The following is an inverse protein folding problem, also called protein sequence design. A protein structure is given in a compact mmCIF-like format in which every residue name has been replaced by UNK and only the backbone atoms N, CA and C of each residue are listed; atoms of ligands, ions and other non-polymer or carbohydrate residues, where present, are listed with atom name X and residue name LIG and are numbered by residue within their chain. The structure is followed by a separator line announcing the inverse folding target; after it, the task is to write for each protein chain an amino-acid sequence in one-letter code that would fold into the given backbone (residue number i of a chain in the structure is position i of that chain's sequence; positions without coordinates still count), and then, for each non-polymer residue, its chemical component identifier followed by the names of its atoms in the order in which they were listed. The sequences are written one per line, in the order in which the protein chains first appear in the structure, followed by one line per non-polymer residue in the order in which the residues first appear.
data_IF_889138899639
#
_entry.id   IF_889138899639
#
_cell.length_a   1.000
_cell.length_b   1.000
_cell.length_c   1.000
_cell.angle_alpha   90.00
_cell.angle_beta   90.00
_cell.angle_gamma   90.00
#
_symmetry.space_group_name_H-M   'P 1'
#
loop_
_entity.id
_entity.type
_entity.pdbx_description
1 polymer ?
#
# COMPACT_ATOMS: atom_id res chain seq x y z
N UNK A 1 -53.61 -10.88 -1.01
CA UNK A 1 -54.12 -11.86 0.01
C UNK A 1 -52.96 -12.33 0.71
N UNK A 2 -52.27 -11.79 1.80
CA UNK A 2 -52.02 -12.81 3.22
C UNK A 2 -51.93 -11.50 4.40
N UNK A 3 -52.52 -11.73 5.27
CA UNK A 3 -51.90 -10.81 6.59
C UNK A 3 -51.45 -11.19 7.47
N UNK A 4 -50.67 -10.91 8.43
CA UNK A 4 -50.67 -10.54 10.04
C UNK A 4 -49.63 -10.23 9.93
N UNK A 5 -49.63 -8.35 10.74
CA UNK A 5 -48.54 -7.30 11.25
C UNK A 5 -49.23 -7.93 12.56
N UNK A 6 -48.76 -8.15 13.71
CA UNK A 6 -48.57 -8.39 14.80
C UNK A 6 -48.22 -6.92 15.44
N UNK A 7 -49.46 -5.62 16.37
CA UNK A 7 -48.76 -5.02 17.05
C UNK A 7 -48.10 -5.12 18.05
N UNK A 8 -47.23 -4.90 19.09
CA UNK A 8 -47.01 -5.17 20.89
C UNK A 8 -45.83 -3.54 20.58
N UNK A 9 -46.83 -2.52 21.37
CA UNK A 9 -46.47 -1.38 22.13
C UNK A 9 -45.54 -1.99 23.60
N UNK A 10 -44.98 -1.29 24.50
CA UNK A 10 -44.37 -1.43 25.84
C UNK A 10 -43.43 -0.30 25.68
N UNK A 11 -43.39 0.99 26.19
CA UNK A 11 -43.80 1.38 27.62
C UNK A 11 -42.53 1.09 28.37
N UNK A 12 -41.62 2.61 28.33
CA UNK A 12 -40.46 3.14 29.64
C UNK A 12 -41.42 3.25 30.70
N UNK A 13 -40.35 2.87 31.95
CA UNK A 13 -40.82 3.39 33.26
C UNK A 13 -39.39 3.36 33.98
N UNK A 14 -39.36 4.77 34.14
CA UNK A 14 -37.98 5.20 35.81
C UNK A 14 -38.52 5.12 36.86
N UNK A 15 -37.52 4.23 37.76
CA UNK A 15 -37.51 4.43 39.30
C UNK A 15 -36.82 3.16 39.66
N UNK A 16 -35.40 3.21 40.33
CA UNK A 16 -35.45 4.19 41.31
C UNK A 16 -33.95 3.30 42.47
N UNK A 17 -32.98 4.12 42.94
CA UNK A 17 -32.04 3.77 43.55
C UNK A 17 -32.59 3.47 45.25
N UNK A 18 -32.31 2.33 45.76
CA UNK A 18 -31.81 2.49 47.16
C UNK A 18 -31.09 1.63 47.83
N UNK A 19 -29.79 2.28 48.60
CA UNK A 19 -29.35 1.65 49.61
C UNK A 19 -29.45 0.74 50.58
N UNK A 20 -28.54 -0.76 50.43
CA UNK A 20 -28.22 -1.30 52.26
C UNK A 20 -26.86 -1.41 52.00
N UNK A 21 -26.31 -0.54 53.41
CA UNK A 21 -24.95 -0.55 53.69
C UNK A 21 -25.11 -2.01 54.58
N UNK A 22 -24.01 -2.68 55.42
CA UNK A 22 -22.95 -3.50 56.07
C UNK A 22 -22.28 -3.33 56.01
N UNK A 23 -21.64 -2.20 57.01
CA UNK A 23 -20.32 -2.15 58.28
C UNK A 23 -20.56 -3.22 59.16
N UNK A 24 -19.09 -4.13 59.11
CA UNK A 24 -18.61 -4.62 60.30
C UNK A 24 -17.10 -4.91 60.28
N UNK A 25 -16.65 -3.45 61.19
CA UNK A 25 -15.06 -3.63 61.60
C UNK A 25 -15.25 -4.54 62.79
N UNK A 26 -14.13 -4.66 63.34
CA UNK A 26 -13.00 -5.28 64.60
C UNK A 26 -12.69 -6.80 64.11
N UNK A 27 -11.32 -6.60 64.82
CA UNK A 27 -10.22 -5.84 65.00
C UNK A 27 -9.15 -6.96 65.73
N UNK A 28 -8.16 -6.33 65.85
CA UNK A 28 -6.84 -7.77 65.60
C UNK A 28 -6.36 -8.62 67.52
N UNK A 29 -5.67 -9.36 67.15
CA UNK A 29 -5.12 -9.62 68.62
C UNK A 29 -3.91 -10.93 67.84
N UNK A 30 -2.25 -10.29 69.16
CA UNK A 30 -1.35 -10.65 67.98
C UNK A 30 -0.71 -11.78 68.99
N UNK A 31 0.61 -12.31 68.64
CA UNK A 31 1.55 -12.96 68.86
C UNK A 31 2.25 -14.65 68.84
N UNK A 32 2.55 -14.68 67.89
CA UNK A 32 3.80 -16.08 67.59
C UNK A 32 4.40 -16.91 69.07
N UNK A 33 5.48 -18.07 68.95
CA UNK A 33 5.84 -18.60 67.79
C UNK A 33 5.60 -20.29 67.69
N UNK A 34 6.19 -21.04 66.60
CA UNK A 34 6.22 -22.42 66.35
C UNK A 34 7.06 -22.62 65.38
N UNK A 35 8.32 -23.04 65.69
CA UNK A 35 9.39 -23.17 65.05
C UNK A 35 9.23 -23.91 63.80
N UNK A 36 10.57 -23.10 62.67
CA UNK A 36 10.96 -23.75 61.56
C UNK A 36 10.81 -25.13 61.45
N UNK A 37 10.47 -25.88 59.67
CA UNK A 37 11.27 -26.76 59.10
C UNK A 37 11.10 -26.12 57.91
N UNK A 38 12.30 -25.92 57.37
CA UNK A 38 12.34 -25.59 55.90
C UNK A 38 12.63 -27.57 55.07
N UNK A 39 11.42 -27.16 53.85
CA UNK A 39 11.81 -27.61 52.88
C UNK A 39 11.79 -26.56 51.56
N UNK A 40 13.25 -26.19 51.13
CA UNK A 40 13.40 -25.52 50.15
C UNK A 40 13.06 -26.47 49.25
N UNK A 41 12.00 -26.17 48.76
CA UNK A 41 12.19 -26.80 47.24
C UNK A 41 12.75 -26.05 46.27
N UNK A 42 13.52 -26.50 45.10
CA UNK A 42 13.83 -26.44 44.36
C UNK A 42 13.71 -25.15 43.24
N UNK A 43 13.70 -24.17 43.60
CA UNK A 43 12.44 -23.31 42.40
C UNK A 43 13.23 -23.09 41.11
N UNK A 44 12.50 -24.03 40.22
CA UNK A 44 12.86 -23.77 39.06
C UNK A 44 13.31 -22.13 38.83
N UNK A 45 14.33 -22.40 37.37
CA UNK A 45 14.61 -20.98 37.21
C UNK A 45 13.60 -20.26 36.39
N UNK A 46 13.40 -19.14 36.48
CA UNK A 46 12.03 -18.78 35.41
C UNK A 46 12.60 -19.06 34.09
N UNK A 47 11.91 -19.27 32.80
CA UNK A 47 12.24 -20.04 31.90
C UNK A 47 12.35 -18.66 31.03
N UNK A 48 13.45 -19.03 30.49
CA UNK A 48 14.01 -17.44 29.78
C UNK A 48 13.16 -16.55 28.91
N UNK A 49 13.15 -15.51 30.06
CA UNK A 49 11.89 -14.18 28.70
C UNK A 49 12.64 -14.50 27.78
N UNK A 50 12.08 -14.99 26.83
CA UNK A 50 12.35 -14.40 24.77
C UNK A 50 12.23 -13.09 25.25
N UNK A 51 13.55 -12.37 25.01
CA UNK A 51 13.39 -10.54 24.44
C UNK A 51 12.68 -10.98 23.71
N UNK A 52 11.06 -10.38 23.50
CA UNK A 52 10.11 -9.88 22.25
C UNK A 52 11.55 -9.28 21.20
N UNK A 53 11.57 -9.58 20.25
CA UNK A 53 12.29 -9.34 18.73
C UNK A 53 11.81 -7.62 18.94
N UNK A 54 12.81 -7.23 18.20
CA UNK A 54 13.39 -5.85 18.31
C UNK A 54 12.08 -5.47 17.53
N UNK A 55 10.72 -4.11 17.85
CA UNK A 55 10.06 -3.51 17.06
C UNK A 55 10.80 -3.58 15.37
N UNK A 56 9.55 -4.31 14.89
CA UNK A 56 9.74 -3.93 13.63
C UNK A 56 10.22 -2.68 13.16
N UNK A 57 11.23 -2.01 12.35
CA UNK A 57 11.28 -0.82 11.84
C UNK A 57 10.10 0.19 11.08
N UNK A 58 9.35 -0.61 10.87
CA UNK A 58 8.17 0.20 9.70
C UNK A 58 6.69 -0.46 10.44
N UNK A 59 5.40 0.34 10.81
CA UNK A 59 4.69 0.12 10.91
C UNK A 59 3.61 -0.62 10.46
N UNK A 60 3.91 -1.04 9.07
CA UNK A 60 2.88 -2.08 8.24
C UNK A 60 3.24 -3.20 8.69
N UNK A 61 2.02 -4.08 8.79
CA UNK A 61 1.84 -5.37 9.33
C UNK A 61 2.31 -6.58 8.22
N UNK A 62 1.83 -6.04 6.77
CA UNK A 62 2.10 -6.97 5.88
C UNK A 62 2.40 -6.09 4.73
N UNK A 63 3.43 -6.76 3.68
CA UNK A 63 3.58 -6.47 2.52
C UNK A 63 3.54 -7.23 1.44
N UNK A 64 3.14 -6.63 0.15
CA UNK A 64 2.75 -7.70 -0.96
C UNK A 64 2.84 -6.69 -2.00
N UNK A 65 3.22 -7.39 -3.16
CA UNK A 65 3.50 -6.49 -3.79
C UNK A 65 3.59 -5.11 -4.42
N UNK A 66 4.24 -4.45 -3.31
CA UNK A 66 4.03 -3.09 -3.02
C UNK A 66 3.14 -2.21 -2.76
N UNK A 67 1.84 -3.37 -2.14
CA UNK A 67 0.58 -3.39 -1.63
C UNK A 67 1.56 -3.45 0.38
N UNK A 68 1.08 -2.33 0.99
CA UNK A 68 1.09 -2.63 2.61
C UNK A 68 -0.14 -2.58 3.26
N UNK A 69 0.03 -3.26 4.68
CA UNK A 69 -1.29 -3.45 5.58
C UNK A 69 -1.16 -3.19 6.61
N UNK A 70 -1.96 -1.93 6.97
CA UNK A 70 -1.47 -1.27 8.19
C UNK A 70 -2.90 -1.79 9.40
N UNK A 71 -3.00 -2.43 10.48
CA UNK A 71 -3.68 -3.03 11.22
C UNK A 71 -4.38 -1.71 11.72
N UNK A 72 -5.94 -1.62 11.83
CA UNK A 72 -6.47 0.07 12.23
C UNK A 72 -6.75 -0.17 13.79
N UNK A 73 -6.55 0.50 14.70
CA UNK A 73 -6.67 0.70 16.24
C UNK A 73 -8.27 0.23 16.45
N UNK A 74 -8.21 -0.78 17.04
CA UNK A 74 -9.99 -1.22 17.93
C UNK A 74 -10.43 -0.32 18.89
N UNK A 75 -11.40 0.49 18.57
CA UNK A 75 -12.21 0.91 19.50
C UNK A 75 -12.58 0.33 21.35
N UNK A 76 -13.03 1.18 22.33
CA UNK A 76 -13.51 0.57 23.07
C UNK A 76 -15.06 -0.44 23.22
N UNK A 77 -15.76 -0.16 22.08
CA UNK A 77 -16.80 -0.98 21.41
C UNK A 77 -16.64 -1.82 21.62
N UNK A 78 -15.56 -1.88 20.49
CA UNK A 78 -14.66 -3.47 19.77
C UNK A 78 -13.84 -4.42 20.76
N UNK A 79 -13.57 -3.65 22.17
CA UNK A 79 -12.58 -4.68 22.92
C UNK A 79 -14.19 -5.22 23.83
N UNK A 80 -14.82 -4.00 24.38
CA UNK A 80 -15.98 -4.59 25.15
C UNK A 80 -16.43 -5.84 24.16
N UNK A 81 -17.16 -6.12 22.55
CA UNK A 81 -17.43 -6.78 22.43
C UNK A 81 -16.27 -8.28 22.17
N UNK A 82 -15.36 -8.27 22.87
CA UNK A 82 -14.48 -9.45 22.46
C UNK A 82 -13.54 -9.22 21.31
N UNK A 83 -13.91 -8.36 20.31
CA UNK A 83 -13.18 -8.23 19.28
C UNK A 83 -11.94 -8.23 19.24
N UNK A 84 -10.64 -8.95 18.98
CA UNK A 84 -9.27 -8.64 18.92
C UNK A 84 -8.43 -8.06 17.74
N UNK A 85 -9.00 -8.24 16.46
CA UNK A 85 -8.76 -7.53 15.31
C UNK A 85 -9.52 -6.79 14.43
N UNK A 86 -9.03 -6.09 13.91
CA UNK A 86 -9.72 -5.55 13.10
C UNK A 86 -8.96 -5.88 11.07
N UNK A 87 -9.65 -5.99 10.22
CA UNK A 87 -9.48 -6.03 8.80
C UNK A 87 -8.10 -5.22 8.45
N UNK A 88 -7.05 -5.73 7.72
CA UNK A 88 -6.32 -4.45 7.35
C UNK A 88 -6.51 -3.66 6.22
N UNK A 89 -6.17 -2.17 6.53
CA UNK A 89 -6.07 -1.46 5.89
C UNK A 89 -5.20 -1.39 4.48
N UNK A 90 -5.71 -1.73 3.36
CA UNK A 90 -4.42 -1.39 2.34
C UNK A 90 -4.09 -0.73 1.87
N UNK A 91 -2.77 -0.46 1.55
CA UNK A 91 -2.28 1.07 1.17
C UNK A 91 -1.31 0.88 0.60
N UNK A 92 -1.21 1.44 -1.06
CA UNK A 92 -0.18 1.59 -1.86
C UNK A 92 0.15 3.08 -1.66
N UNK A 93 1.86 3.17 -1.51
CA UNK A 93 2.74 3.88 -1.82
C UNK A 93 3.21 4.51 -3.18
N UNK A 94 2.20 5.42 -3.61
CA UNK A 94 2.42 6.05 -5.40
C UNK A 94 4.06 6.63 -5.06
N UNK A 95 4.24 7.62 -4.28
CA UNK A 95 5.87 8.20 -4.08
C UNK A 95 6.08 9.54 -4.07
N UNK A 96 6.72 10.13 -3.42
CA UNK A 96 6.70 11.95 -3.22
C UNK A 96 6.51 12.48 -4.42
N UNK A 97 5.75 13.72 -5.23
CA UNK A 97 5.69 14.64 -6.16
C UNK A 97 5.67 15.84 -5.86
N UNK A 98 6.14 16.50 -6.40
CA UNK A 98 6.21 18.07 -5.85
C UNK A 98 6.50 18.55 -4.65
N UNK A 99 7.16 17.68 -3.75
CA UNK A 99 7.18 17.28 -2.58
C UNK A 99 5.93 17.25 -1.78
N UNK A 100 5.34 16.62 -2.10
CA UNK A 100 4.42 15.64 -1.31
C UNK A 100 4.36 14.42 -1.52
N UNK A 101 4.31 13.64 -0.23
CA UNK A 101 4.07 12.23 -0.44
C UNK A 101 2.76 11.84 -0.51
N UNK A 102 2.18 10.79 -1.49
CA UNK A 102 1.35 10.37 -2.04
C UNK A 102 0.67 9.10 -1.44
N UNK A 103 -0.18 8.99 -0.85
CA UNK A 103 -0.63 7.53 -0.21
C UNK A 103 -1.96 6.96 -1.12
N UNK A 104 -2.26 5.86 -1.63
CA UNK A 104 -3.55 5.55 -1.83
C UNK A 104 -4.11 4.25 -0.65
N UNK A 105 -4.80 4.59 -0.62
CA UNK A 105 -5.92 3.62 0.09
C UNK A 105 -6.79 2.76 -1.05
N UNK A 106 -6.68 1.22 -0.91
CA UNK A 106 -7.58 0.44 -1.73
C UNK A 106 -8.56 -0.43 -0.92
N UNK A 107 -9.82 0.02 -1.26
CA UNK A 107 -10.61 -1.20 -0.99
C UNK A 107 -10.51 -2.23 -1.48
N UNK A 108 -10.29 -3.31 -0.86
CA UNK A 108 -10.62 -4.45 -1.79
C UNK A 108 -11.74 -4.96 -2.39
N UNK A 109 -12.70 -4.83 -1.50
CA UNK A 109 -14.25 -5.21 -1.98
C UNK A 109 -14.85 -4.47 -2.93
N UNK A 110 -14.10 -3.43 -3.27
CA UNK A 110 -14.63 -2.38 -3.75
C UNK A 110 -13.29 -1.43 -4.37
N UNK A 111 -12.90 -1.77 -5.57
CA UNK A 111 -11.70 -1.19 -6.35
C UNK A 111 -12.30 -0.21 -7.19
N UNK A 112 -13.29 -0.12 -7.06
CA UNK A 112 -13.61 1.80 -7.72
C UNK A 112 -13.52 2.39 -6.66
N UNK A 113 -13.88 2.20 -5.54
CA UNK A 113 -13.24 3.49 -3.93
C UNK A 113 -11.78 3.65 -3.88
N UNK A 114 -11.48 4.60 -3.87
CA UNK A 114 -10.08 4.51 -3.01
C UNK A 114 -9.21 6.10 -2.27
N UNK A 115 -9.05 5.92 -1.50
CA UNK A 115 -9.01 7.52 -0.42
C UNK A 115 -7.51 7.67 -1.21
N UNK A 116 -7.19 8.80 -1.59
CA UNK A 116 -5.59 9.63 -1.93
C UNK A 116 -5.24 9.91 -0.46
N UNK A 117 -4.50 9.96 -0.18
CA UNK A 117 -3.85 10.71 0.94
C UNK A 117 -2.71 11.68 0.35
N UNK A 118 -2.57 12.81 0.40
CA UNK A 118 -1.51 13.72 -0.17
C UNK A 118 -0.88 15.03 1.11
N UNK A 119 0.60 15.23 1.38
CA UNK A 119 1.12 15.46 2.88
C UNK A 119 2.17 15.90 1.89
N UNK A 120 2.73 17.19 2.50
CA UNK A 120 4.00 17.69 2.55
C UNK A 120 5.01 17.76 3.84
N UNK A 121 6.23 16.84 3.64
CA UNK A 121 7.06 17.27 5.18
C UNK A 121 6.48 18.61 5.88
N UNK A 122 6.72 18.49 6.99
CA UNK A 122 6.59 17.26 8.19
C UNK A 122 5.56 16.56 8.31
N UNK A 123 4.41 16.67 7.64
CA UNK A 123 2.88 16.32 7.28
C UNK A 123 2.11 16.20 8.26
N UNK A 124 2.17 17.29 9.40
CA UNK A 124 1.34 17.69 10.02
C UNK A 124 -0.10 17.61 9.68
N UNK A 125 -0.28 17.85 8.36
CA UNK A 125 -1.86 17.97 7.93
C UNK A 125 -2.01 17.12 6.79
N UNK A 126 -2.85 16.23 6.48
CA UNK A 126 -3.17 15.65 5.04
C UNK A 126 -4.32 16.19 4.18
N UNK A 127 -3.98 16.53 2.98
CA UNK A 127 -5.48 16.40 2.47
C UNK A 127 -5.92 14.80 2.15
N UNK A 128 -6.95 14.28 2.29
CA UNK A 128 -8.04 13.27 1.63
C UNK A 128 -8.68 13.50 0.94
N UNK A 129 -8.34 12.44 -0.42
CA UNK A 129 -9.74 12.62 -1.17
C UNK A 129 -10.32 11.70 -1.44
N UNK A 130 -11.61 11.53 -0.80
CA UNK A 130 -12.12 9.75 -1.44
C UNK A 130 -12.31 10.03 -2.83
N UNK A 131 -12.03 9.00 -4.08
CA UNK A 131 -11.92 8.93 -5.37
C UNK A 131 -13.22 7.67 -5.50
N UNK A 132 -13.65 7.67 -6.61
CA UNK A 132 -14.66 7.09 -7.12
C UNK A 132 -14.15 7.03 -8.79
N UNK A 133 -13.51 6.14 -9.26
CA UNK A 133 -12.63 5.90 -10.68
C UNK A 133 -11.64 7.15 -10.58
N UNK A 134 -11.73 8.29 -11.62
CA UNK A 134 -11.17 9.33 -11.78
C UNK A 134 -11.86 10.30 -10.77
N UNK A 135 -13.02 10.18 -10.64
CA UNK A 135 -14.00 11.78 -9.74
C UNK A 135 -13.00 11.43 -8.60
N UNK A 136 -12.91 12.92 -7.93
CA UNK A 136 -12.86 13.29 -6.66
C UNK A 136 -14.37 13.12 -5.92
N UNK A 137 -14.85 12.43 -4.91
CA UNK A 137 -16.04 12.64 -4.68
C UNK A 137 -16.09 13.49 -3.48
N UNK A 138 -14.73 13.32 -2.59
CA UNK A 138 -14.65 14.14 -1.58
C UNK A 138 -13.44 14.27 -0.98
N UNK A 139 -13.10 15.89 -0.75
CA UNK A 139 -11.76 16.43 -0.40
C UNK A 139 -11.78 16.84 1.17
N UNK A 140 -11.18 16.46 2.12
CA UNK A 140 -11.08 16.70 3.49
C UNK A 140 -9.77 17.15 3.67
N UNK A 141 -9.18 18.05 4.98
CA UNK A 141 -8.27 17.99 5.50
C UNK A 141 -7.98 17.45 6.83
N UNK A 142 -6.74 16.53 7.08
CA UNK A 142 -7.29 15.72 8.03
C UNK A 142 -5.84 15.63 9.02
N UNK A 143 -5.92 16.18 10.21
CA UNK A 143 -4.58 16.63 11.03
C UNK A 143 -4.33 14.53 10.99
N UNK A 144 -2.85 14.82 10.82
CA UNK A 144 -1.65 13.35 11.15
C UNK A 144 -1.30 13.42 12.39
N UNK A 145 -1.61 12.40 13.01
CA UNK A 145 -0.89 12.33 14.41
C UNK A 145 -0.15 11.05 14.48
N UNK A 146 1.20 10.94 14.92
CA UNK A 146 1.97 9.34 15.17
C UNK A 146 1.18 8.01 15.54
N UNK A 147 0.37 8.54 16.44
CA UNK A 147 0.02 7.15 16.79
C UNK A 147 -1.89 7.19 16.08
N UNK A 148 -2.10 7.13 14.47
CA UNK A 148 -3.28 7.36 13.57
C UNK A 148 -3.01 6.51 12.94
N UNK A 149 -3.75 5.60 12.14
CA UNK A 149 -3.10 4.70 11.18
C UNK A 149 -2.71 5.73 9.56
N UNK A 150 -3.08 6.88 9.70
CA UNK A 150 -2.65 7.70 8.78
C UNK A 150 -1.15 7.97 9.23
N UNK A 151 -1.46 8.32 10.41
CA UNK A 151 0.72 8.47 11.06
C UNK A 151 0.98 7.60 10.46
N UNK A 152 0.98 6.07 11.06
CA UNK A 152 1.75 5.12 10.72
C UNK A 152 2.34 5.09 8.89
N UNK A 153 1.51 4.97 8.45
CA UNK A 153 1.69 5.30 6.98
C UNK A 153 2.87 6.45 6.59
N UNK A 154 2.39 7.15 7.44
CA UNK A 154 3.19 8.50 6.78
C UNK A 154 4.15 8.31 7.15
N UNK A 155 4.40 8.15 8.17
CA UNK A 155 6.22 8.06 8.87
C UNK A 155 6.58 6.85 8.39
N UNK A 156 6.55 5.63 7.95
CA UNK A 156 7.02 4.81 6.90
C UNK A 156 7.49 5.49 5.49
N UNK A 157 6.55 6.05 4.81
CA UNK A 157 6.83 7.15 4.02
C UNK A 157 7.90 8.22 3.69
N UNK A 158 7.77 8.97 4.59
CA UNK A 158 9.12 9.89 5.16
C UNK A 158 10.22 9.22 5.47
N UNK A 159 10.24 7.97 6.55
CA UNK A 159 11.57 7.16 6.81
C UNK A 159 11.91 6.36 5.90
N UNK A 160 10.97 6.70 4.15
CA UNK A 160 11.77 5.86 3.08
C UNK A 160 12.06 4.43 2.96
N UNK A 161 10.69 4.10 3.75
CA UNK A 161 10.77 2.23 4.36
C UNK A 161 9.95 1.45 3.07
N UNK A 162 8.93 2.61 2.84
CA UNK A 162 7.79 2.06 1.55
C UNK A 162 8.45 2.20 0.40
N UNK A 163 8.48 1.26 -0.42
CA UNK A 163 8.90 1.59 -2.10
C UNK A 163 7.52 1.80 -3.02
N UNK A 164 7.48 2.61 -3.90
CA UNK A 164 6.44 3.15 -4.72
C UNK A 164 5.65 1.82 -5.60
N UNK A 165 4.73 1.48 -5.24
CA UNK A 165 3.85 1.28 -6.41
C UNK A 165 4.49 0.63 -7.42
N UNK A 166 4.86 -0.13 -8.25
CA UNK A 166 5.19 -0.52 -9.34
C UNK A 166 6.74 -0.82 -9.41
N UNK A 167 7.47 -0.72 -8.46
CA UNK A 167 9.33 -0.40 -9.03
C UNK A 167 9.54 -2.06 -8.18
N UNK A 168 9.00 -2.78 -8.00
CA UNK A 168 9.06 -4.14 -7.76
C UNK A 168 9.74 -5.52 -8.44
N UNK A 169 9.49 -5.07 -9.55
CA UNK A 169 9.56 -6.23 -10.59
C UNK A 169 11.04 -6.69 -11.19
N UNK A 170 12.30 -5.36 -11.17
CA UNK A 170 13.72 -5.32 -11.71
C UNK A 170 14.61 -5.98 -10.26
N UNK A 171 14.63 -6.24 -9.28
CA UNK A 171 15.31 -7.32 -8.31
C UNK A 171 15.11 -8.55 -8.29
N UNK A 172 14.34 -9.33 -8.71
CA UNK A 172 14.51 -11.29 -8.39
C UNK A 172 14.74 -11.62 -10.22
N UNK A 173 15.33 -10.90 -11.07
CA UNK A 173 15.92 -11.26 -12.18
C UNK A 173 17.47 -11.18 -12.14
N UNK A 174 17.82 -10.84 -11.21
CA UNK A 174 19.97 -11.58 -11.06
C UNK A 174 19.67 -12.45 -10.13
N UNK A 175 19.95 -13.48 -11.29
CA UNK A 175 21.04 -14.87 -10.78
C UNK A 175 22.34 -14.42 -10.13
N UNK A 176 22.52 -15.35 -8.93
CA UNK A 176 24.09 -14.62 -8.54
C UNK A 176 24.89 -15.34 -9.58
N UNK A 177 25.75 -14.30 -10.32
CA UNK A 177 26.27 -14.63 -11.03
C UNK A 177 27.80 -14.66 -10.12
N UNK A 178 28.28 -15.74 -9.96
CA UNK A 178 29.42 -16.62 -9.20
C UNK A 178 30.69 -15.67 -10.20
N UNK A 179 31.44 -14.69 -9.49
CA UNK A 179 32.72 -14.30 -9.95
C UNK A 179 33.38 -15.19 -9.72
N UNK A 180 34.37 -16.17 -10.55
CA UNK A 180 35.04 -16.95 -10.72
C UNK A 180 36.29 -15.73 -11.35
N UNK A 181 36.71 -15.17 -10.60
CA UNK A 181 38.04 -14.19 -10.68
C UNK A 181 39.63 -14.86 -10.37
N UNK A 182 39.97 -15.34 -11.85
CA UNK A 182 41.71 -15.85 -11.43
C UNK A 182 42.91 -14.47 -12.29
N UNK A 183 44.05 -14.08 -11.49
CA UNK A 183 44.20 -12.74 -11.50
C UNK A 183 45.52 -12.86 -12.53
N UNK A 184 45.80 -11.34 -13.10
CA UNK A 184 46.97 -10.95 -13.44
C UNK A 184 46.78 -9.58 -13.02
N UNK A 185 48.30 -9.54 -12.46
CA UNK A 185 49.31 -8.54 -11.09
C UNK A 185 50.07 -7.50 -12.16
N UNK A 186 49.88 -6.61 -11.45
CA UNK A 186 50.88 -5.38 -11.67
C UNK A 186 50.98 -4.49 -12.26
N UNK A 187 51.14 -2.94 -12.71
CA UNK A 187 51.81 -1.55 -11.24
C UNK A 187 51.10 -0.72 -11.92
N UNK A 188 50.63 0.50 -11.50
CA UNK A 188 51.06 1.96 -11.04
C UNK A 188 50.36 2.56 -9.80
N UNK A 189 50.94 3.11 -8.87
CA UNK A 189 51.21 4.05 -7.97
C UNK A 189 52.11 4.93 -8.35
N UNK A 190 51.63 6.09 -8.45
CA UNK A 190 51.32 7.46 -7.39
C UNK A 190 50.07 8.47 -7.01
N UNK A 191 50.09 8.83 -6.53
CA UNK A 191 49.82 9.05 -4.83
C UNK A 191 49.10 9.29 -4.32
N UNK A 192 48.78 9.85 -2.96
CA UNK A 192 47.46 10.27 -2.24
C UNK A 192 47.33 11.05 -2.10
N UNK A 193 46.13 11.88 -2.38
CA UNK A 193 45.17 12.89 -1.97
C UNK A 193 44.12 12.93 -1.70
N UNK A 194 43.57 14.30 -0.33
CA UNK A 194 42.91 13.85 0.72
C UNK A 194 41.60 13.62 0.10
N UNK A 195 40.52 12.24 0.66
CA UNK A 195 39.20 12.76 0.30
C UNK A 195 38.50 13.83 1.21
N UNK A 196 37.59 14.87 0.60
CA UNK A 196 37.33 15.73 1.12
C UNK A 196 35.84 15.68 0.33
N UNK A 197 34.91 15.34 1.76
CA UNK A 197 33.17 16.00 1.31
C UNK A 197 32.59 15.58 0.21
N UNK A 198 32.19 13.99 0.25
CA UNK A 198 30.93 14.10 -0.53
C UNK A 198 29.58 13.79 0.49
N UNK A 199 29.02 15.07 0.28
CA UNK A 199 27.56 14.96 0.78
C UNK A 199 26.90 13.35 0.75
N UNK A 200 26.84 12.47 1.33
CA UNK A 200 25.72 11.70 1.42
C UNK A 200 23.99 12.54 1.38
N UNK A 201 23.02 12.47 -0.08
CA UNK A 201 22.03 12.54 0.09
C UNK A 201 21.91 11.98 -1.43
N UNK A 202 21.52 11.12 -2.23
CA UNK A 202 20.74 11.02 -2.94
C UNK A 202 20.11 9.78 -2.30
N UNK A 203 18.60 9.23 -1.68
CA UNK A 203 18.33 8.22 -1.11
C UNK A 203 17.93 7.56 -2.36
N UNK A 204 17.72 6.49 -3.11
CA UNK A 204 17.64 5.73 -3.98
C UNK A 204 16.41 6.31 -4.82
N UNK A 205 16.04 7.10 -5.71
CA UNK A 205 14.83 7.16 -6.64
C UNK A 205 15.49 6.02 -7.72
N UNK A 206 15.00 4.97 -7.66
CA UNK A 206 14.52 3.92 -8.71
C UNK A 206 14.53 4.81 -10.36
N UNK A 207 15.48 4.27 -11.41
CA UNK A 207 15.33 5.16 -12.30
C UNK A 207 14.01 4.99 -12.94
N UNK A 208 13.63 6.51 -13.51
CA UNK A 208 12.07 5.86 -14.48
C UNK A 208 12.60 4.95 -15.81
N UNK A 209 11.55 4.19 -16.04
CA UNK A 209 11.31 3.44 -17.25
C UNK A 209 11.15 4.00 -18.49
N UNK A 210 11.92 3.53 -19.71
CA UNK A 210 11.65 4.23 -21.16
C UNK A 210 9.99 3.06 -21.06
N UNK A 211 9.70 4.59 -21.40
CA UNK A 211 8.12 3.74 -21.98
C UNK A 211 7.83 4.90 -23.40
N UNK A 212 6.90 4.41 -23.96
CA UNK A 212 6.43 5.25 -25.33
C UNK A 212 6.13 6.71 -25.12
N UNK A 213 5.61 7.08 -24.08
CA UNK A 213 5.13 8.68 -23.37
C UNK A 213 6.52 9.17 -22.67
N UNK A 214 6.40 9.99 -22.41
CA UNK A 214 7.37 11.32 -21.40
C UNK A 214 7.16 11.20 -19.91
N UNK A 215 7.86 9.59 -18.99
CA UNK A 215 7.47 9.84 -17.67
C UNK A 215 7.62 10.87 -16.69
N UNK A 216 8.26 12.23 -17.58
CA UNK A 216 8.87 13.09 -16.47
C UNK A 216 7.06 14.24 -16.61
N UNK A 217 6.09 13.92 -17.71
CA UNK A 217 5.22 13.89 -17.88
C UNK A 217 3.46 13.30 -17.14
N UNK A 218 3.62 11.98 -16.30
CA UNK A 218 3.32 11.42 -16.31
C UNK A 218 2.25 11.80 -14.99
N UNK A 219 1.23 12.19 -15.27
CA UNK A 219 -0.10 12.32 -14.45
C UNK A 219 -1.24 11.79 -13.65
N UNK A 220 -1.60 10.59 -14.54
CA UNK A 220 -2.19 9.83 -14.22
C UNK A 220 -1.86 8.36 -13.07
N UNK A 221 -2.55 7.60 -12.33
CA UNK A 221 -1.99 6.15 -11.53
C UNK A 221 -1.18 5.45 -13.09
N UNK A 222 -2.48 5.03 -14.10
CA UNK A 222 -1.90 3.96 -14.87
C UNK A 222 -0.29 4.47 -15.45
N UNK A 223 -0.25 5.70 -15.91
CA UNK A 223 0.87 6.48 -16.37
C UNK A 223 1.87 6.12 -15.48
N UNK A 224 2.29 6.47 -13.71
CA UNK A 224 3.04 6.36 -12.92
C UNK A 224 3.36 4.84 -12.99
N UNK A 225 2.08 3.89 -12.97
CA UNK A 225 2.60 2.49 -12.50
C UNK A 225 3.27 2.22 -13.90
N UNK A 226 3.16 2.48 -15.05
CA UNK A 226 3.82 2.09 -16.26
C UNK A 226 5.18 2.44 -15.99
N UNK A 227 5.37 4.33 -16.00
CA UNK A 227 6.72 4.55 -15.75
C UNK A 227 7.71 4.12 -14.42
N UNK A 228 7.11 3.39 -13.79
CA UNK A 228 7.49 2.81 -12.91
C UNK A 228 7.95 1.22 -12.34
N UNK A 229 7.29 0.13 -13.37
CA UNK A 229 7.14 -0.99 -13.51
C UNK A 229 7.59 -1.61 -15.28
N UNK A 230 8.85 -2.25 -14.70
CA UNK A 230 9.51 -2.98 -16.43
C UNK A 230 8.28 -3.39 -16.95
N UNK A 231 8.03 -4.18 -16.84
CA UNK A 231 7.31 -5.32 -17.82
C UNK A 231 5.83 -4.28 -18.03
N UNK A 232 5.65 -3.35 -16.86
CA UNK A 232 4.50 -2.61 -17.83
C UNK A 232 5.16 -1.05 -18.44
N UNK A 233 6.45 -0.93 -18.29
CA UNK A 233 7.06 -0.18 -19.22
C UNK A 233 7.43 -1.00 -20.72
N UNK A 234 7.52 -1.95 -20.97
CA UNK A 234 7.78 -3.10 -21.97
C UNK A 234 6.78 -3.49 -22.75
N UNK A 235 5.53 -3.71 -21.97
CA UNK A 235 4.20 -3.96 -22.97
C UNK A 235 3.72 -2.38 -23.52
N UNK A 236 4.08 -1.41 -23.00
CA UNK A 236 3.85 0.01 -23.55
C UNK A 236 4.32 -0.20 -24.29
N UNK A 237 5.81 0.02 -25.03
CA UNK A 237 6.94 0.49 -25.85
C UNK A 237 6.25 -0.81 -27.10
N UNK A 238 6.17 -1.59 -26.50
CA UNK A 238 5.21 -3.25 -27.72
C UNK A 238 4.45 -2.55 -28.04
N UNK A 239 3.25 -2.20 -27.06
CA UNK A 239 1.99 -1.83 -27.84
C UNK A 239 1.86 -0.24 -28.94
N UNK A 240 3.11 0.55 -28.92
CA UNK A 240 2.88 1.16 -29.48
C UNK A 240 3.29 1.08 -30.85
N UNK A 241 4.11 0.19 -30.46
CA UNK A 241 4.93 -1.00 -31.90
C UNK A 241 3.86 -1.08 -32.63
N UNK A 242 2.90 -1.83 -31.99
CA UNK A 242 1.60 -2.55 -32.89
C UNK A 242 0.96 -1.69 -33.11
N UNK A 243 0.48 -0.43 -32.75
CA UNK A 243 -0.41 0.83 -32.59
C UNK A 243 0.36 1.59 -34.03
N UNK A 244 1.58 1.65 -34.29
CA UNK A 244 2.01 2.32 -35.54
C UNK A 244 1.62 1.49 -36.67
N UNK A 245 1.66 0.18 -36.68
CA UNK A 245 1.58 -1.20 -37.71
C UNK A 245 0.25 -1.01 -37.80
N UNK A 246 -1.09 -0.89 -37.15
CA UNK A 246 -2.15 -0.64 -36.88
C UNK A 246 -2.88 0.33 -37.70
N UNK A 247 -2.20 1.12 -37.39
CA UNK A 247 -2.77 2.99 -37.90
C UNK A 247 -2.25 2.40 -39.22
N UNK A 248 -0.81 2.02 -39.71
CA UNK A 248 -0.57 1.91 -41.36
C UNK A 248 -1.42 1.28 -41.81
N UNK A 249 -2.00 0.04 -41.57
CA UNK A 249 -2.87 -0.96 -42.20
C UNK A 249 -4.75 -0.49 -42.35
N UNK A 250 -4.97 1.05 -41.46
CA UNK A 250 -6.35 0.64 -41.61
C UNK A 250 -6.17 2.21 -43.19
N UNK A 251 -7.59 1.72 -43.57
CA UNK A 251 -8.30 2.36 -44.52
C UNK A 251 -8.88 3.93 -43.67
N UNK A 252 -10.18 3.27 -43.04
CA UNK A 252 -10.44 4.42 -42.00
C UNK A 252 -9.47 4.77 -40.75
N UNK A 253 -8.73 5.83 -40.79
CA UNK A 253 -8.22 6.52 -39.79
C UNK A 253 -8.93 6.87 -38.60
N UNK A 254 -10.01 7.72 -38.76
CA UNK A 254 -11.12 8.36 -38.32
C UNK A 254 -11.66 7.48 -37.17
N UNK A 255 -12.04 6.08 -37.76
CA UNK A 255 -12.47 5.14 -36.85
C UNK A 255 -11.36 4.75 -35.58
N UNK A 256 -10.51 4.39 -37.05
CA UNK A 256 -9.42 3.87 -35.98
C UNK A 256 -8.98 5.03 -34.83
N UNK A 257 -8.66 5.73 -35.15
CA UNK A 257 -8.49 7.29 -33.41
C UNK A 257 -9.67 7.10 -32.38
N UNK A 258 -10.94 7.07 -33.22
CA UNK A 258 -11.81 6.52 -32.10
C UNK A 258 -11.67 5.64 -31.75
N UNK A 259 -11.65 4.57 -31.65
CA UNK A 259 -11.23 3.62 -31.15
C UNK A 259 -10.51 3.44 -30.14
N UNK A 260 -9.44 3.67 -30.82
CA UNK A 260 -8.17 3.83 -29.75
C UNK A 260 -8.52 4.61 -28.79
N UNK A 261 -8.72 5.73 -29.10
CA UNK A 261 -9.28 6.85 -27.84
C UNK A 261 -10.07 6.17 -26.72
N UNK A 262 -11.13 5.67 -27.19
CA UNK A 262 -11.58 5.07 -26.31
C UNK A 262 -11.68 4.17 -25.15
N UNK A 263 -10.14 3.03 -25.72
CA UNK A 263 -9.59 2.49 -25.53
C UNK A 263 -8.64 2.82 -24.03
N UNK A 264 -8.09 3.29 -24.52
CA UNK A 264 -7.30 4.38 -23.84
C UNK A 264 -7.82 5.31 -22.30
N UNK A 265 -8.99 6.08 -23.27
CA UNK A 265 -9.60 6.29 -21.88
C UNK A 265 -10.22 5.41 -20.90
N UNK A 266 -10.44 4.09 -21.96
CA UNK A 266 -10.84 2.84 -20.49
C UNK A 266 -9.53 2.81 -19.28
N UNK A 267 -8.40 2.73 -20.13
CA UNK A 267 -6.93 2.60 -18.89
C UNK A 267 -7.14 3.50 -18.27
N UNK A 268 -7.25 4.68 -18.56
CA UNK A 268 -7.03 5.64 -17.84
C UNK A 268 -8.09 5.67 -16.45
N UNK A 269 -9.12 5.39 -16.45
CA UNK A 269 -10.56 5.40 -15.71
C UNK A 269 -10.49 4.52 -14.70
N UNK A 270 -10.41 3.12 -15.56
CA UNK A 270 -11.02 1.86 -14.77
C UNK A 270 -9.05 0.96 -14.46
N UNK A 271 -8.14 1.39 -14.80
CA UNK A 271 -6.74 0.31 -13.87
C UNK A 271 -6.50 1.59 -13.29
N UNK A 272 -6.02 0.20 -11.93
CA UNK A 272 -5.47 1.05 -10.60
C UNK A 272 -4.45 -0.05 -10.04
N UNK A 273 -4.21 -0.89 -10.85
CA UNK A 273 -2.62 -2.29 -10.09
C UNK A 273 -2.34 -2.27 -11.65
N UNK A 274 -1.06 -3.31 -11.53
CA UNK A 274 -0.33 -3.68 -11.94
C UNK A 274 -1.07 -4.92 -12.96
N UNK A 275 -2.22 -5.89 -12.46
CA UNK A 275 -3.14 -6.54 -12.98
C UNK A 275 -3.83 -6.14 -13.88
N UNK A 276 -4.62 -4.53 -14.09
CA UNK A 276 -5.68 -4.72 -14.54
C UNK A 276 -4.62 -4.21 -15.49
N UNK A 277 -3.92 -3.46 -15.56
CA UNK A 277 -2.69 -2.86 -17.00
C UNK A 277 -2.28 -3.90 -17.62
N UNK A 278 -2.06 -5.34 -17.35
CA UNK A 278 -1.38 -6.70 -17.81
C UNK A 278 -2.15 -6.73 -18.77
N UNK A 279 -3.87 -6.90 -17.97
CA UNK A 279 -4.86 -7.51 -18.82
C UNK A 279 -5.13 -6.56 -20.12
N UNK A 280 -5.12 -5.40 -19.65
CA UNK A 280 -5.75 -4.24 -20.94
C UNK A 280 -4.31 -4.06 -21.70
N UNK A 281 -3.00 -4.12 -21.11
CA UNK A 281 -2.46 -4.34 -22.49
C UNK A 281 -2.54 -5.62 -23.60
N UNK A 282 -2.53 -6.78 -22.51
CA UNK A 282 -2.34 -8.28 -23.34
C UNK A 282 -3.83 -8.20 -24.37
N UNK A 283 -5.12 -7.44 -24.38
CA UNK A 283 -6.19 -7.59 -24.65
C UNK A 283 -6.19 -6.34 -25.87
N UNK A 284 -5.38 -5.26 -25.78
CA UNK A 284 -5.42 -4.30 -26.66
C UNK A 284 -4.05 -4.87 -28.02
N UNK A 285 -3.41 -5.50 -27.48
CA UNK A 285 -2.00 -6.06 -28.14
C UNK A 285 -2.99 -6.98 -29.62
N UNK A 286 -3.63 -7.52 -28.89
CA UNK A 286 -4.34 -8.99 -29.77
C UNK A 286 -5.09 -8.24 -30.74
N UNK A 287 -6.51 -6.79 -30.14
CA UNK A 287 -6.99 -6.39 -31.29
C UNK A 287 -5.93 -5.25 -31.88
N UNK A 288 -4.97 -5.06 -31.86
CA UNK A 288 -4.41 -4.26 -32.38
C UNK A 288 -3.50 -4.70 -33.94
N UNK A 289 -3.06 -6.12 -33.41
CA UNK A 289 -2.46 -7.06 -34.03
C UNK A 289 -3.53 -7.57 -35.36
N UNK A 290 -4.45 -8.00 -34.98
CA UNK A 290 -5.77 -8.51 -35.60
C UNK A 290 -5.87 -6.78 -37.09
N UNK A 291 -6.14 -5.71 -35.93
CA UNK A 291 -6.53 -4.50 -36.67
C UNK A 291 -4.98 -4.48 -37.91
N UNK A 292 -3.65 -4.60 -37.26
CA UNK A 292 -2.90 -4.13 -38.35
C UNK A 292 -2.57 -5.56 -39.74
N UNK A 293 -2.85 -6.56 -39.16
CA UNK A 293 -3.43 -7.68 -40.17
C UNK A 293 -4.14 -7.44 -41.12
N UNK A 294 -5.54 -6.94 -40.56
CA UNK A 294 -6.14 -7.21 -41.84
C UNK A 294 -6.58 -5.76 -41.76
N UNK A 295 -6.49 -4.60 -41.59
CA UNK A 295 -7.02 -3.00 -42.01
C UNK A 295 -8.09 -2.93 -41.19
N UNK A 296 -9.05 -3.63 -40.92
CA UNK A 296 -10.44 -3.91 -40.43
C UNK A 296 -10.29 -3.27 -39.36
N UNK A 297 -10.53 -2.03 -38.62
CA UNK A 297 -10.76 -1.44 -37.55
C UNK A 297 -12.11 -1.74 -36.32
N UNK A 298 -13.38 -2.88 -37.29
CA UNK A 298 -13.98 -3.58 -36.28
C UNK A 298 -13.52 -5.03 -35.81
N UNK A 299 -12.47 -5.39 -35.94
CA UNK A 299 -11.93 -6.75 -35.54
C UNK A 299 -12.15 -6.44 -34.13
N UNK A 300 -12.46 -7.81 -33.42
CA UNK A 300 -12.93 -8.04 -32.09
C UNK A 300 -11.87 -9.02 -31.78
N UNK A 301 -11.65 -9.33 -30.76
CA UNK A 301 -10.92 -10.80 -29.44
C UNK A 301 -12.02 -12.04 -29.62
N UNK A 302 -11.46 -13.03 -30.31
CA UNK A 302 -12.17 -13.88 -30.44
C UNK A 302 -11.93 -15.40 -29.27
#
# INVERSE_FOLDING_TARGET
MNRIALLLLAAAMVTGCNSKQSDNSTQSSVTSPGASSDTTTPQQPPPPVVAAPPPPSHNYAMSQDGTYGYEPALSEDDVRAGKATKALVMMRYVGLRDGNYILLLVDEDNPNISNRITCSAPCNFAKSQTMAGDSILKTETVRVVPNSLIGAMVEDAMAGQLTPYGQHTATMNQAPQSATTAPSTQSNLPAAQPIANQPASDAMASPLQQTSFDCAKAKSIPEFLICHDADLAAADRDLATTYQQAKDAVTDKNAFAERTRKQWNFREKNCRDKDCLTSWYAYQKRILTKIAQTGDVTAQDN
#
